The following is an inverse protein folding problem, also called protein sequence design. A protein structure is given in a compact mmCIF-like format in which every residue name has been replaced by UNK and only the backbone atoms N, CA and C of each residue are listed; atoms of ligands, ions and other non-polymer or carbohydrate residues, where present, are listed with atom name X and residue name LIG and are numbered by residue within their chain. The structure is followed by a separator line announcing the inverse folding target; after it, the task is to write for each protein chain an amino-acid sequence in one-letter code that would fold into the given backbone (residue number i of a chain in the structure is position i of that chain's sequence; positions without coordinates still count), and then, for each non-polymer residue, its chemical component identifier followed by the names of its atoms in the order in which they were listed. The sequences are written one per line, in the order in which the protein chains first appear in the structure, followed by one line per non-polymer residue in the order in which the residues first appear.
data_IF_978559549441
#
_entry.id   IF_978559549441
#
_cell.length_a   1.000
_cell.length_b   1.000
_cell.length_c   1.000
_cell.angle_alpha   90.00
_cell.angle_beta   90.00
_cell.angle_gamma   90.00
#
_symmetry.space_group_name_H-M   'P 1'
#
loop_
_entity.id
_entity.type
_entity.pdbx_description
1 polymer ?
#
# COMPACT_ATOMS: atom_id res chain seq x y z
N UNK A 1 -25.31 24.22 -17.66
CA UNK A 1 -23.76 25.47 -17.75
C UNK A 1 -22.81 24.95 -16.81
N UNK A 2 -22.02 23.06 -17.25
CA UNK A 2 -21.15 22.86 -16.64
C UNK A 2 -20.59 21.67 -17.13
N UNK A 3 -20.18 22.21 -18.49
CA UNK A 3 -19.66 21.08 -19.56
C UNK A 3 -18.09 21.67 -20.53
N UNK A 4 -17.77 22.24 -19.85
CA UNK A 4 -16.72 23.54 -20.79
C UNK A 4 -15.33 23.74 -19.90
N UNK A 5 -15.12 22.78 -18.73
CA UNK A 5 -13.43 22.68 -17.92
C UNK A 5 -12.61 21.38 -18.14
N UNK A 6 -12.99 20.52 -19.01
CA UNK A 6 -12.40 19.71 -19.71
C UNK A 6 -11.51 19.54 -20.71
N UNK A 7 -10.80 20.20 -21.59
CA UNK A 7 -10.45 19.99 -22.90
C UNK A 7 -9.19 20.87 -22.79
N UNK A 8 -8.69 21.33 -21.60
CA UNK A 8 -7.56 22.28 -21.73
C UNK A 8 -6.09 21.84 -20.95
N UNK A 9 -6.17 20.48 -20.39
CA UNK A 9 -5.48 20.00 -19.44
C UNK A 9 -4.59 18.48 -20.17
N UNK A 10 -5.00 18.47 -21.32
CA UNK A 10 -5.24 16.75 -21.83
C UNK A 10 -3.27 17.13 -23.06
N UNK A 11 -3.32 18.20 -23.08
CA UNK A 11 -2.40 18.67 -24.38
C UNK A 11 -0.77 18.42 -23.94
N UNK A 12 -0.14 17.96 -23.03
CA UNK A 12 1.05 18.21 -22.34
C UNK A 12 1.76 16.76 -22.20
N UNK A 13 1.22 15.65 -22.15
CA UNK A 13 1.93 14.59 -21.13
C UNK A 13 1.21 13.30 -22.20
N UNK A 14 1.35 13.05 -23.52
CA UNK A 14 1.13 11.66 -24.51
C UNK A 14 2.05 10.74 -24.16
N UNK A 15 2.56 10.55 -23.28
CA UNK A 15 4.22 9.63 -22.70
C UNK A 15 3.53 9.24 -21.44
N UNK A 16 2.84 9.96 -20.72
CA UNK A 16 2.25 9.62 -19.91
C UNK A 16 1.15 8.56 -19.56
N UNK A 17 0.04 8.50 -20.19
CA UNK A 17 -1.32 7.74 -20.46
C UNK A 17 -0.58 6.43 -21.08
N UNK A 18 0.31 6.19 -21.78
CA UNK A 18 1.03 5.22 -22.38
C UNK A 18 1.40 4.20 -21.46
N UNK A 19 2.30 5.06 -20.57
CA UNK A 19 2.90 4.12 -19.32
C UNK A 19 2.64 3.47 -18.08
N UNK A 20 1.21 4.82 -17.69
CA UNK A 20 0.13 4.06 -16.93
C UNK A 20 -0.86 3.08 -17.15
N UNK A 21 -1.29 3.02 -18.66
CA UNK A 21 -1.71 2.27 -19.28
C UNK A 21 -1.21 0.95 -18.95
N UNK A 22 0.19 1.05 -19.79
CA UNK A 22 0.42 -0.42 -19.86
C UNK A 22 1.06 -0.89 -18.43
N UNK A 23 1.85 -0.35 -17.62
CA UNK A 23 1.73 -1.41 -16.24
C UNK A 23 0.26 -1.82 -15.36
N UNK A 24 -0.91 -0.98 -15.58
CA UNK A 24 -1.89 -1.59 -15.15
C UNK A 24 -2.22 -2.91 -15.75
N UNK A 25 -2.03 -2.83 -17.48
CA UNK A 25 -2.31 -3.88 -18.59
C UNK A 25 -1.35 -5.43 -17.87
N UNK A 26 0.36 -4.80 -17.74
CA UNK A 26 1.00 -5.22 -17.38
C UNK A 26 0.64 -6.42 -15.91
N UNK A 27 0.41 -5.33 -14.85
CA UNK A 27 0.10 -6.10 -13.66
C UNK A 27 -1.57 -6.46 -14.17
N UNK A 28 -2.28 -6.61 -15.14
CA UNK A 28 -3.39 -7.75 -15.32
C UNK A 28 -3.31 -9.02 -15.51
N UNK A 29 -2.26 -8.49 -16.65
CA UNK A 29 -1.31 -10.11 -17.51
C UNK A 29 -0.92 -11.23 -16.52
N UNK A 30 -0.34 -10.30 -15.63
CA UNK A 30 0.78 -10.80 -14.74
C UNK A 30 -0.15 -11.68 -14.05
N UNK A 31 -1.42 -11.67 -13.17
CA UNK A 31 -1.93 -12.17 -12.63
C UNK A 31 -3.26 -13.22 -13.06
N UNK A 32 -2.92 -14.10 -13.14
CA UNK A 32 -4.17 -15.51 -13.70
C UNK A 32 -5.33 -15.03 -13.69
N UNK A 33 -5.74 -13.87 -13.53
CA UNK A 33 -7.06 -13.30 -13.47
C UNK A 33 -7.25 -12.15 -14.14
N UNK A 34 -8.36 -12.73 -15.28
CA UNK A 34 -8.47 -12.24 -16.22
C UNK A 34 -9.90 -11.01 -15.73
N UNK A 35 -10.67 -11.56 -14.89
CA UNK A 35 -11.26 -10.41 -14.34
C UNK A 35 -11.72 -9.57 -13.33
N UNK A 36 -11.83 -8.53 -12.94
CA UNK A 36 -11.69 -7.37 -11.56
C UNK A 36 -12.53 -8.61 -10.54
N UNK A 37 -13.30 -9.79 -11.05
CA UNK A 37 -14.57 -10.50 -10.13
C UNK A 37 -13.48 -11.71 -9.79
N UNK A 38 -12.58 -12.12 -10.65
CA UNK A 38 -12.02 -13.03 -10.20
C UNK A 38 -10.57 -12.98 -9.55
N UNK A 39 -10.65 -11.54 -10.01
CA UNK A 39 -9.40 -10.92 -8.59
C UNK A 39 -9.69 -10.71 -7.29
N UNK A 40 -10.90 -10.10 -6.90
CA UNK A 40 -11.79 -10.08 -5.90
C UNK A 40 -11.97 -11.56 -4.70
N UNK A 41 -12.37 -12.58 -5.88
CA UNK A 41 -13.08 -13.97 -4.86
C UNK A 41 -11.02 -14.38 -4.57
N UNK A 42 -10.27 -14.41 -5.46
CA UNK A 42 -8.89 -14.74 -5.26
C UNK A 42 -8.35 -14.12 -4.19
N UNK A 43 -8.65 -12.68 -3.79
CA UNK A 43 -8.31 -11.93 -2.71
C UNK A 43 -8.72 -12.47 -1.53
N UNK A 44 -9.88 -12.40 -1.55
CA UNK A 44 -10.88 -13.25 -0.41
C UNK A 44 -10.42 -14.64 -0.04
N UNK A 45 -10.27 -15.10 -1.01
CA UNK A 45 -10.06 -17.07 -0.75
C UNK A 45 -8.99 -16.69 0.40
N UNK A 46 -7.84 -16.16 0.44
CA UNK A 46 -6.12 -16.19 1.34
C UNK A 46 -6.58 -16.14 2.84
N UNK A 47 -7.13 -15.65 2.89
CA UNK A 47 -6.88 -15.71 4.61
C UNK A 47 -7.42 -17.37 5.02
N UNK A 48 -8.91 -17.86 4.39
CA UNK A 48 -9.34 -19.36 4.52
C UNK A 48 -8.23 -20.29 4.18
N UNK A 49 -7.60 -19.95 2.97
CA UNK A 49 -6.57 -21.24 2.91
C UNK A 49 -5.45 -21.11 3.47
N UNK A 50 -4.97 -19.71 4.05
CA UNK A 50 -3.56 -19.54 4.73
C UNK A 50 -3.42 -19.07 5.65
N UNK A 51 -4.45 -19.25 6.80
CA UNK A 51 -4.50 -18.53 8.40
C UNK A 51 -3.46 -18.17 8.54
N UNK A 52 -2.81 -19.00 9.40
CA UNK A 52 -1.53 -19.23 9.95
C UNK A 52 -0.08 -18.30 9.46
N UNK A 53 -0.39 -18.69 7.74
CA UNK A 53 0.80 -17.78 7.40
C UNK A 53 0.46 -16.37 7.61
N UNK A 54 -0.58 -16.17 7.30
CA UNK A 54 -1.53 -14.72 7.14
C UNK A 54 -1.04 -13.78 8.69
N UNK A 55 -1.35 -14.75 9.30
CA UNK A 55 -0.67 -14.31 10.90
C UNK A 55 0.46 -13.90 11.34
N UNK A 56 0.93 -15.04 10.84
CA UNK A 56 2.76 -14.36 11.06
C UNK A 56 3.30 -13.32 10.58
N UNK A 57 2.54 -12.89 9.23
CA UNK A 57 3.06 -11.77 8.23
C UNK A 57 2.34 -10.68 8.93
N UNK A 58 0.90 -10.61 9.47
CA UNK A 58 0.15 -9.52 10.11
C UNK A 58 1.09 -9.37 11.14
N UNK A 59 1.82 -10.04 12.10
CA UNK A 59 2.95 -9.93 13.47
C UNK A 59 3.75 -9.40 12.71
N UNK A 60 4.71 -9.73 11.81
CA UNK A 60 5.63 -9.27 11.30
C UNK A 60 5.52 -8.02 10.97
N UNK A 61 4.36 -7.40 9.87
CA UNK A 61 4.34 -6.54 9.23
C UNK A 61 3.99 -5.00 10.37
N UNK A 62 3.19 -5.22 11.51
CA UNK A 62 3.01 -4.35 12.88
C UNK A 62 4.47 -4.20 13.56
N UNK A 63 5.37 -5.15 13.41
CA UNK A 63 6.98 -4.93 13.88
C UNK A 63 7.69 -3.66 12.63
N UNK A 64 8.00 -4.47 11.96
CA UNK A 64 8.24 -3.54 10.19
C UNK A 64 7.88 -2.40 10.36
N UNK A 65 6.85 -2.02 10.63
CA UNK A 65 5.75 -0.59 10.12
C UNK A 65 6.07 0.54 11.48
N UNK A 66 6.26 -0.14 12.23
CA UNK A 66 5.91 0.37 13.53
C UNK A 66 7.91 1.04 13.68
N UNK A 67 8.68 0.43 13.46
CA UNK A 67 10.25 0.61 13.32
C UNK A 67 10.32 1.30 12.18
N UNK A 68 10.29 0.94 10.72
CA UNK A 68 10.09 2.26 10.06
C UNK A 68 9.58 3.64 9.90
N UNK A 69 8.19 3.35 10.66
CA UNK A 69 7.53 4.74 10.74
C UNK A 69 7.83 5.69 12.05
N UNK A 70 8.72 4.79 12.97
CA UNK A 70 9.25 5.68 14.36
C UNK A 70 10.99 6.57 13.73
N UNK A 71 11.89 5.16 13.11
CA UNK A 71 13.05 5.93 12.05
C UNK A 71 12.65 7.02 11.59
N UNK A 72 11.43 7.31 10.58
CA UNK A 72 11.59 8.08 9.83
C UNK A 72 10.91 9.61 10.16
N UNK A 73 10.02 9.45 11.69
CA UNK A 73 9.81 10.68 12.64
C UNK A 73 11.15 10.88 13.04
N UNK A 74 12.27 10.11 13.95
CA UNK A 74 13.48 10.85 13.79
C UNK A 74 14.58 11.24 13.57
N UNK A 75 14.60 10.76 11.60
CA UNK A 75 14.89 11.32 10.98
C UNK A 75 14.09 12.58 10.27
N UNK A 76 13.26 13.19 10.76
CA UNK A 76 12.25 14.07 9.99
C UNK A 76 11.84 13.41 8.48
N UNK A 77 11.97 12.58 8.10
CA UNK A 77 11.80 12.22 6.27
C UNK A 77 10.26 12.69 5.89
N UNK A 78 10.41 13.05 4.50
CA UNK A 78 9.66 14.06 3.75
C UNK A 78 8.71 14.66 5.07
N UNK A 79 9.30 15.74 5.57
CA UNK A 79 8.76 16.32 6.83
C UNK A 79 7.61 15.60 7.99
N UNK A 80 7.63 14.78 8.30
CA UNK A 80 7.19 13.62 9.00
C UNK A 80 7.33 13.87 10.49
N UNK A 81 6.72 15.18 11.18
CA UNK A 81 6.54 15.40 12.42
C UNK A 81 5.74 14.68 13.57
N UNK A 82 5.36 13.30 13.23
CA UNK A 82 5.41 12.55 14.65
C UNK A 82 3.70 11.79 13.26
N UNK A 83 2.81 10.93 14.73
CA UNK A 83 1.44 10.45 14.26
C UNK A 83 0.76 10.71 15.12
N UNK A 84 1.07 11.13 16.46
CA UNK A 84 -0.07 12.17 17.43
C UNK A 84 -1.17 12.90 16.71
N UNK A 85 -2.62 11.96 16.95
CA UNK A 85 -3.60 12.85 16.14
C UNK A 85 -3.69 12.83 15.31
N UNK A 86 -2.65 12.63 14.18
CA UNK A 86 -2.82 12.22 12.04
C UNK A 86 -3.98 10.98 12.25
N UNK A 87 -5.16 11.78 11.42
CA UNK A 87 -5.28 10.55 10.80
C UNK A 87 -4.89 9.41 9.56
N UNK A 88 -4.74 8.29 9.31
CA UNK A 88 -4.07 7.06 8.65
C UNK A 88 -5.17 6.37 8.73
N UNK A 89 -5.11 6.14 6.91
CA UNK A 89 -5.49 4.65 6.40
C UNK A 89 -4.53 3.82 5.74
N UNK A 90 -4.62 2.71 6.34
CA UNK A 90 -4.02 1.56 5.43
C UNK A 90 -4.82 0.68 4.48
N UNK A 91 -4.24 0.84 3.23
CA UNK A 91 -4.87 0.16 2.37
C UNK A 91 -4.56 -1.31 2.10
N UNK A 92 -5.55 -1.95 1.94
CA UNK A 92 -5.31 -3.87 1.91
C UNK A 92 -4.68 -3.99 2.92
N UNK A 93 -5.06 -3.88 4.25
CA UNK A 93 -4.42 -4.10 5.75
C UNK A 93 -4.84 -4.85 6.10
N UNK A 94 -5.58 -6.47 5.61
CA UNK A 94 -6.18 -7.38 6.22
C UNK A 94 -6.28 -7.55 7.23
N UNK A 95 -5.23 -8.25 8.12
CA UNK A 95 -5.44 -8.41 9.74
C UNK A 95 -5.12 -7.18 10.69
N UNK A 96 -4.45 -6.30 9.81
CA UNK A 96 -4.29 -4.78 10.67
C UNK A 96 -3.14 -4.73 11.49
N UNK A 97 -2.18 -5.28 11.06
CA UNK A 97 -0.69 -5.37 11.70
C UNK A 97 0.06 -3.60 11.11
N UNK A 98 -0.35 -3.51 10.32
CA UNK A 98 0.23 -1.75 9.95
C UNK A 98 -1.16 -0.80 10.46
N UNK A 99 -2.31 -1.34 11.07
CA UNK A 99 -2.95 0.02 11.53
C UNK A 99 -2.64 -0.44 13.09
N UNK A 100 -2.25 -1.56 13.54
CA UNK A 100 -1.95 -1.26 14.68
C UNK A 100 -0.56 -0.79 15.13
N UNK A 101 0.51 -1.07 14.31
CA UNK A 101 1.75 -0.19 13.64
C UNK A 101 1.57 1.44 14.11
N UNK A 102 0.68 1.96 13.11
CA UNK A 102 0.56 3.56 13.28
C UNK A 102 -0.33 3.89 14.93
N UNK A 103 -1.28 2.86 15.50
CA UNK A 103 -1.81 3.49 16.65
C UNK A 103 -0.82 3.71 17.51
N UNK A 104 0.45 2.55 17.21
CA UNK A 104 1.50 2.41 18.52
C UNK A 104 2.05 3.61 18.67
N UNK A 105 1.95 4.10 17.26
CA UNK A 105 2.51 5.83 16.98
C UNK A 105 1.76 6.99 17.34
N UNK A 106 0.51 6.65 18.03
CA UNK A 106 0.09 7.72 18.20
C UNK A 106 -1.22 8.27 17.35
N UNK A 107 -1.61 7.73 16.17
CA UNK A 107 -2.65 8.00 15.20
C UNK A 107 -3.70 7.65 15.38
N UNK A 108 -4.48 8.16 14.92
CA UNK A 108 -5.85 7.17 14.68
C UNK A 108 -6.08 6.76 13.12
N UNK A 109 -6.08 5.32 13.77
CA UNK A 109 -5.64 4.94 12.21
C UNK A 109 -6.88 4.01 12.07
N UNK A 110 -6.53 3.50 10.42
CA UNK A 110 -8.28 2.45 10.21
C UNK A 110 -7.66 1.80 9.25
N UNK A 111 -7.75 0.55 8.69
CA UNK A 111 -7.46 -0.23 7.46
C UNK A 111 -8.77 -0.54 6.24
N UNK A 112 -8.50 -0.87 5.17
CA UNK A 112 -9.80 -1.50 4.47
C UNK A 112 -8.33 -2.87 3.99
N UNK A 113 -9.73 -3.78 3.76
CA UNK A 113 -9.26 -4.88 2.71
C UNK A 113 -10.32 -5.62 2.17
N UNK A 114 -10.45 -6.52 1.17
CA UNK A 114 -11.37 -7.25 0.90
C UNK A 114 -11.67 -8.32 2.04
N UNK A 115 -10.80 -8.87 3.05
CA UNK A 115 -11.36 -9.63 3.37
C UNK A 115 -10.29 -9.71 4.40
N UNK A 116 -11.20 -8.57 5.66
CA UNK A 116 -10.78 -8.03 7.43
C UNK A 116 -10.45 -9.23 8.19
N UNK A 117 -11.28 -10.25 7.76
CA UNK A 117 -10.95 -11.65 8.60
C UNK A 117 -12.39 -10.75 9.84
N UNK A 118 -13.05 -12.08 10.35
CA UNK A 118 -14.21 -11.88 11.22
C UNK A 118 -13.97 -11.01 12.70
N UNK A 119 -14.70 -9.97 12.92
CA UNK A 119 -14.68 -9.53 14.23
C UNK A 119 -13.36 -8.53 14.10
N UNK A 120 -12.93 -8.08 13.14
CA UNK A 120 -12.05 -7.33 13.29
C UNK A 120 -12.08 -5.91 13.46
N UNK A 121 -11.56 -4.89 14.35
CA UNK A 121 -11.94 -4.02 15.03
C UNK A 121 -10.73 -3.08 14.39
N UNK A 122 -9.92 -2.96 13.53
CA UNK A 122 -9.08 -2.41 12.94
C UNK A 122 -9.01 -2.21 11.43
N UNK A 123 -9.57 -3.00 10.99
CA UNK A 123 -9.63 -3.13 9.46
C UNK A 123 -11.32 -3.18 9.42
N UNK A 124 -12.04 -2.77 8.25
CA UNK A 124 -13.21 -2.78 7.47
C UNK A 124 -13.29 -3.08 6.26
N UNK A 125 -14.13 -3.80 5.75
CA UNK A 125 -14.56 -4.55 4.41
C UNK A 125 -14.59 -3.46 3.24
N UNK A 126 -13.45 -3.42 2.71
CA UNK A 126 -13.65 -2.18 1.50
C UNK A 126 -12.50 -2.70 0.05
N UNK A 127 -12.82 -1.75 -1.05
CA UNK A 127 -11.99 -1.71 -1.68
C UNK A 127 -11.29 -0.61 -1.82
N UNK A 128 -9.63 -1.08 -2.39
CA UNK A 128 -9.12 0.33 -2.39
C UNK A 128 -8.79 0.96 -3.67
N UNK A 129 -9.78 0.27 -4.71
CA UNK A 129 -10.24 1.03 -6.31
C UNK A 129 -11.55 1.86 -5.86
N UNK A 130 -12.18 1.52 -4.35
CA UNK A 130 -13.39 2.37 -4.63
C UNK A 130 -12.89 2.85 -2.52
N UNK A 131 -12.69 3.48 -2.29
CA UNK A 131 -12.91 3.52 -0.83
C UNK A 131 -13.64 4.07 -0.63
N UNK A 132 -14.65 3.30 0.91
CA UNK A 132 -15.39 3.67 1.63
C UNK A 132 -15.12 4.76 2.62
N UNK A 133 -13.98 5.95 2.44
CA UNK A 133 -14.32 7.13 3.32
C UNK A 133 -14.96 8.28 2.05
N UNK A 134 -14.76 9.47 2.77
CA UNK A 134 -15.02 10.82 2.36
C UNK A 134 -13.73 11.25 1.54
N UNK A 135 -13.83 11.99 0.65
CA UNK A 135 -12.67 13.00 0.50
C UNK A 135 -12.43 13.40 1.32
N UNK A 136 -10.82 13.95 1.43
CA UNK A 136 -9.74 15.12 2.83
C UNK A 136 -9.85 14.35 4.04
N UNK A 137 -10.12 12.93 4.14
CA UNK A 137 -10.85 12.95 5.13
C UNK A 137 -8.78 12.51 6.44
N UNK A 138 -8.23 11.93 5.50
CA UNK A 138 -6.81 11.63 6.15
C UNK A 138 -5.91 12.40 6.08
N UNK A 139 -4.96 12.54 7.27
CA UNK A 139 -3.78 13.35 6.59
C UNK A 139 -2.58 12.15 6.35
N UNK A 140 -2.51 11.10 6.71
CA UNK A 140 -2.00 9.87 5.80
C UNK A 140 -2.41 9.01 5.12
N UNK A 141 -2.08 8.26 4.20
CA UNK A 141 -2.87 6.77 3.63
C UNK A 141 -0.96 6.24 3.26
N UNK A 142 -1.23 5.10 3.39
CA UNK A 142 0.13 3.51 3.80
C UNK A 142 -0.35 2.35 2.98
N UNK A 143 0.41 1.99 2.07
CA UNK A 143 0.08 0.38 1.64
C UNK A 143 1.57 -0.23 1.11
N UNK A 144 1.37 -1.46 1.67
CA UNK A 144 2.37 -2.51 0.99
C UNK A 144 2.19 -3.50 0.02
N UNK A 145 1.11 -3.88 -0.37
CA UNK A 145 0.33 -4.66 -1.39
C UNK A 145 0.14 -4.37 -2.71
N UNK A 146 1.15 -2.77 -3.09
CA UNK A 146 1.40 -2.07 -4.73
C UNK A 146 0.83 -3.40 -5.66
N UNK A 147 1.78 -4.81 -5.27
CA UNK A 147 1.61 -5.57 -5.86
C UNK A 147 0.07 -6.20 -6.53
N UNK A 148 -0.74 -5.93 -5.67
CA UNK A 148 -1.75 -6.69 -5.78
C UNK A 148 -2.71 -5.31 -6.42
N UNK A 149 -2.53 -3.96 -7.21
CA UNK A 149 -3.32 -3.39 -7.49
C UNK A 149 -3.74 -3.67 -9.18
N UNK A 150 -5.07 -4.00 -9.10
CA UNK A 150 -5.60 -4.39 -10.53
C UNK A 150 -5.55 -3.24 -11.40
N UNK A 151 -6.09 -2.24 -11.11
CA UNK A 151 -6.34 -0.53 -12.19
C UNK A 151 -5.63 0.54 -11.02
N UNK A 152 -3.95 0.47 -11.38
CA UNK A 152 -3.24 2.02 -10.91
C UNK A 152 -4.04 2.96 -10.68
N UNK A 153 -4.47 3.27 -11.97
CA UNK A 153 -4.86 4.62 -12.17
C UNK A 153 -6.14 5.12 -11.29
N UNK A 154 -7.13 4.17 -10.79
CA UNK A 154 -8.18 4.11 -10.57
C UNK A 154 -8.00 4.43 -8.26
N UNK A 155 -7.03 3.17 -8.39
CA UNK A 155 -6.44 3.32 -6.98
C UNK A 155 -5.53 4.27 -7.09
N UNK A 156 -4.76 5.30 -7.61
CA UNK A 156 -4.34 6.65 -7.61
C UNK A 156 -5.24 7.25 -7.28
N UNK A 157 -6.35 7.85 -8.07
CA UNK A 157 -7.58 8.92 -7.73
C UNK A 157 -8.19 8.61 -6.28
N UNK A 158 -8.10 7.26 -6.05
CA UNK A 158 -9.13 7.24 -5.11
C UNK A 158 -8.30 7.46 -3.47
N UNK A 159 -6.80 7.03 -3.40
CA UNK A 159 -5.73 7.76 -3.04
C UNK A 159 -6.27 9.03 -2.84
N UNK A 160 -5.68 9.84 -3.65
CA UNK A 160 -5.39 11.04 -3.97
C UNK A 160 -6.66 12.04 -3.39
N UNK A 161 -7.94 11.20 -3.47
CA UNK A 161 -9.40 12.00 -2.53
C UNK A 161 -9.65 11.78 -1.57
N UNK A 162 -9.33 10.78 -0.79
CA UNK A 162 -9.19 10.44 0.64
C UNK A 162 -8.04 10.94 1.31
N UNK A 163 -6.65 10.85 0.51
CA UNK A 163 -6.53 12.22 1.49
C UNK A 163 -5.83 13.59 1.02
N UNK A 164 -5.74 14.01 2.37
CA UNK A 164 -5.83 15.61 2.58
C UNK A 164 -4.83 16.63 1.54
N UNK A 165 -5.45 17.80 1.00
CA UNK A 165 -4.35 18.14 0.16
C UNK A 165 -2.94 18.77 1.12
N UNK A 166 -1.88 18.54 0.90
CA UNK A 166 -0.59 18.23 1.51
C UNK A 166 -0.09 17.30 2.68
N UNK A 167 -1.09 16.23 2.56
CA UNK A 167 -0.97 14.95 3.18
C UNK A 167 0.23 13.99 2.57
N UNK A 168 0.18 13.14 3.08
CA UNK A 168 1.04 11.49 2.83
C UNK A 168 0.61 10.75 1.99
N UNK A 169 0.85 10.24 1.25
CA UNK A 169 0.66 8.75 0.84
C UNK A 169 2.32 8.00 1.27
N UNK A 170 2.39 7.11 1.49
CA UNK A 170 3.41 6.33 2.46
C UNK A 170 3.60 4.48 0.98
N UNK A 171 4.26 4.72 0.27
CA UNK A 171 4.08 3.30 -0.57
C UNK A 171 5.21 2.40 -0.46
N UNK A 172 5.26 1.33 0.14
CA UNK A 172 6.06 0.72 0.46
C UNK A 172 6.21 -0.48 -0.38
N UNK A 173 7.72 -0.57 -1.50
CA UNK A 173 7.81 -1.77 -2.14
C UNK A 173 8.43 -2.86 -1.68
N UNK A 174 8.39 -4.19 -2.15
CA UNK A 174 8.79 -5.41 -1.82
C UNK A 174 9.59 -5.74 -2.99
N UNK A 175 11.10 -5.70 -3.13
CA UNK A 175 11.73 -5.82 -4.24
C UNK A 175 12.25 -7.33 -3.85
N UNK A 176 11.67 -8.09 -4.40
CA UNK A 176 12.09 -9.69 -4.29
C UNK A 176 12.26 -10.48 -3.06
N UNK A 177 10.79 -9.98 -2.61
CA UNK A 177 10.52 -11.03 -1.00
C UNK A 177 9.45 -11.68 -1.36
N UNK A 178 9.47 -13.14 -1.92
CA UNK A 178 9.14 -14.29 -2.36
C UNK A 178 8.28 -14.41 -1.02
N UNK A 179 7.29 -13.62 -0.33
CA UNK A 179 6.44 -14.15 0.67
C UNK A 179 5.50 -15.47 0.08
N UNK A 180 6.10 -16.47 -0.72
CA UNK A 180 5.84 -17.68 -0.90
C UNK A 180 4.60 -18.07 -1.14
N UNK A 181 4.33 -17.86 -2.68
CA UNK A 181 3.50 -19.58 -2.66
C UNK A 181 1.55 -19.35 -3.05
N UNK A 182 0.93 -18.29 -3.03
CA UNK A 182 -0.59 -17.93 -3.47
C UNK A 182 -0.29 -17.24 -4.76
N UNK A 183 0.52 -16.34 -5.09
CA UNK A 183 0.89 -15.82 -6.44
C UNK A 183 2.04 -15.65 -7.10
N UNK A 184 2.54 -16.75 -7.86
CA UNK A 184 3.72 -16.58 -8.62
C UNK A 184 3.89 -15.55 -9.36
N UNK A 185 2.85 -14.13 -9.32
CA UNK A 185 3.33 -12.72 -9.77
C UNK A 185 4.08 -12.02 -8.37
N UNK A 186 3.57 -12.14 -7.34
CA UNK A 186 4.54 -11.69 -6.09
C UNK A 186 6.06 -12.19 -5.86
N UNK A 187 6.42 -13.51 -6.69
CA UNK A 187 8.16 -13.52 -6.48
C UNK A 187 8.45 -13.15 -7.28
N UNK A 188 8.09 -12.63 -8.61
CA UNK A 188 8.27 -12.01 -9.97
C UNK A 188 8.45 -10.49 -9.86
N UNK A 189 7.61 -9.73 -9.20
CA UNK A 189 7.29 -8.65 -9.77
C UNK A 189 7.33 -7.40 -8.43
N UNK A 190 7.74 -8.18 -7.08
CA UNK A 190 8.01 -7.05 -6.37
C UNK A 190 9.26 -7.07 -6.52
N UNK A 191 10.01 -7.99 -7.13
CA UNK A 191 11.62 -7.57 -7.82
C UNK A 191 11.88 -6.97 -8.66
N UNK A 192 10.75 -6.21 -9.03
CA UNK A 192 11.33 -5.11 -9.70
C UNK A 192 10.84 -3.61 -9.47
N UNK A 193 12.22 -3.13 -9.08
CA UNK A 193 12.06 -1.82 -9.19
C UNK A 193 12.16 -0.89 -9.96
N UNK A 194 12.22 -1.67 -10.93
CA UNK A 194 11.88 -1.23 -12.74
C UNK A 194 10.89 -0.84 -12.66
N UNK A 195 9.49 -1.45 -12.22
CA UNK A 195 8.43 -0.77 -12.11
C UNK A 195 8.15 0.63 -11.57
N UNK A 196 8.95 1.05 -10.39
CA UNK A 196 9.09 2.57 -9.99
C UNK A 196 8.95 3.47 -10.09
N UNK A 197 9.67 3.62 -11.80
CA UNK A 197 9.64 4.93 -12.26
C UNK A 197 7.91 5.41 -13.17
N UNK A 198 7.29 3.92 -13.58
CA UNK A 198 6.36 4.04 -14.05
C UNK A 198 5.02 4.00 -12.76
N UNK A 199 5.23 3.97 -11.68
CA UNK A 199 4.26 3.82 -10.79
C UNK A 199 4.30 5.34 -9.81
N UNK A 200 5.58 5.66 -9.95
CA UNK A 200 5.89 7.05 -9.38
C UNK A 200 5.38 8.08 -10.38
N UNK A 201 5.38 7.91 -11.92
CA UNK A 201 4.43 8.95 -12.97
C UNK A 201 3.06 8.80 -12.87
N UNK A 202 2.43 7.10 -12.36
CA UNK A 202 1.30 7.81 -11.94
C UNK A 202 0.64 7.85 -11.04
N UNK A 203 1.29 8.07 -10.25
CA UNK A 203 0.76 8.86 -8.51
C UNK A 203 0.80 10.27 -9.53
N UNK A 204 2.00 11.07 -9.52
CA UNK A 204 1.92 12.07 -10.27
C UNK A 204 0.69 12.16 -11.19
N UNK A 205 0.41 11.83 -12.25
CA UNK A 205 -0.48 11.88 -12.76
C UNK A 205 -2.21 12.19 -11.85
N UNK A 206 -1.71 11.45 -10.72
CA UNK A 206 -3.09 11.55 -9.87
C UNK A 206 -2.90 12.90 -8.70
N UNK A 207 -2.20 13.88 -8.90
CA UNK A 207 -1.73 14.78 -7.88
C UNK A 207 -0.56 14.72 -7.13
N UNK A 208 -0.16 13.20 -7.11
CA UNK A 208 1.15 13.31 -6.30
C UNK A 208 2.29 13.98 -6.44
N UNK A 209 2.96 14.67 -5.57
CA UNK A 209 4.71 14.49 -5.95
C UNK A 209 5.26 14.03 -4.97
N UNK A 210 6.90 13.23 -5.80
CA UNK A 210 7.72 12.49 -4.82
C UNK A 210 8.10 13.55 -3.94
N UNK A 211 8.33 13.65 -3.25
CA UNK A 211 9.41 14.10 -1.66
C UNK A 211 10.05 13.30 -1.30
N UNK A 212 10.11 12.15 -0.66
CA UNK A 212 11.40 11.27 -0.12
C UNK A 212 11.32 10.15 -0.50
N UNK A 213 12.31 9.12 0.21
CA UNK A 213 12.06 7.84 0.27
C UNK A 213 13.03 6.90 1.52
N UNK A 214 12.90 5.73 1.28
CA UNK A 214 13.83 5.22 2.48
C UNK A 214 13.85 3.48 2.03
N UNK A 215 14.65 3.63 2.61
CA UNK A 215 15.48 1.45 2.17
C UNK A 215 15.80 0.98 3.36
N UNK A 216 15.35 0.21 3.59
CA UNK A 216 15.41 -0.97 4.89
C UNK A 216 15.75 -2.26 4.00
N UNK A 217 17.01 -2.45 4.18
CA UNK A 217 17.94 -4.01 3.46
C UNK A 217 18.23 -4.94 5.19
N UNK A 218 17.45 -4.54 6.15
CA UNK A 218 18.09 -5.20 7.35
C UNK A 218 17.12 -6.25 7.67
N UNK A 219 17.84 -7.27 8.16
CA UNK A 219 17.19 -8.42 8.66
C UNK A 219 16.04 -8.56 10.10
N UNK A 220 15.18 -8.78 10.19
CA UNK A 220 14.44 -8.33 11.98
C UNK A 220 14.19 -10.28 12.02
N UNK A 221 14.91 -10.06 13.34
CA UNK A 221 14.55 -10.93 14.40
C UNK A 221 12.72 -11.11 14.72
N UNK A 222 12.03 -12.02 14.41
CA UNK A 222 11.01 -11.94 15.33
C UNK A 222 10.52 -13.19 15.96
N UNK A 223 11.37 -13.62 16.40
CA UNK A 223 11.38 -15.06 17.24
C UNK A 223 10.85 -14.65 18.90
N UNK A 224 10.90 -13.55 19.53
CA UNK A 224 10.15 -13.11 20.66
C UNK A 224 8.56 -12.54 20.58
N UNK A 225 7.94 -12.71 18.86
CA UNK A 225 6.48 -12.28 18.83
C UNK A 225 6.30 -13.08 17.85
N UNK A 226 6.72 -13.84 17.08
CA UNK A 226 6.24 -15.32 16.04
C UNK A 226 5.54 -16.18 17.29
N UNK A 227 4.74 -17.22 16.94
CA UNK A 227 3.95 -18.52 17.69
C UNK A 227 5.08 -19.26 17.38
N UNK A 228 5.05 -20.09 18.74
CA UNK A 228 6.26 -21.33 18.88
C UNK A 228 5.90 -22.09 17.50
N UNK A 229 7.67 -22.67 17.30
CA UNK A 229 7.18 -23.55 16.27
C UNK A 229 7.05 -22.71 14.67
N UNK A 230 7.02 -21.33 14.24
CA UNK A 230 7.06 -20.63 13.28
C UNK A 230 8.27 -20.89 12.28
N UNK A 231 8.20 -21.06 11.57
CA UNK A 231 9.37 -21.57 10.56
C UNK A 231 10.10 -20.17 10.50
N UNK A 232 11.35 -19.78 10.12
CA UNK A 232 12.39 -18.85 9.66
C UNK A 232 10.87 -17.76 10.91
N UNK A 233 11.56 -17.52 11.74
CA UNK A 233 11.52 -16.20 12.41
C UNK A 233 12.31 -15.16 12.44
N UNK A 234 13.33 -15.38 11.41
CA UNK A 234 14.01 -14.19 10.86
C UNK A 234 13.05 -13.47 9.60
N UNK A 235 12.92 -12.14 9.67
CA UNK A 235 12.05 -11.64 8.30
C UNK A 235 13.34 -11.21 7.58
N UNK A 236 13.23 -11.81 6.60
CA UNK A 236 14.45 -11.03 5.51
C UNK A 236 13.63 -9.57 4.86
N UNK A 237 14.13 -8.49 5.17
CA UNK A 237 13.56 -7.04 4.60
C UNK A 237 14.40 -6.76 3.08
N UNK A 238 13.79 -6.42 2.41
CA UNK A 238 14.15 -5.05 1.26
C UNK A 238 13.07 -4.55 1.49
N UNK A 239 12.67 -3.34 1.86
CA UNK A 239 11.53 -2.46 1.47
C UNK A 239 11.83 -1.08 0.89
N UNK A 240 11.81 -0.56 -0.54
CA UNK A 240 11.89 0.41 -0.25
C UNK A 240 10.50 1.32 -0.20
N UNK A 241 10.33 2.57 0.52
CA UNK A 241 8.90 3.30 0.60
C UNK A 241 9.31 4.27 0.27
N UNK A 242 7.88 5.02 -0.82
CA UNK A 242 8.38 6.19 -1.66
C UNK A 242 7.18 6.85 -0.38
N UNK A 243 7.74 8.37 -0.57
CA UNK A 243 6.99 9.41 0.27
C UNK A 243 6.32 10.43 -0.90
N UNK A 244 4.82 10.64 -0.84
CA UNK A 244 4.65 11.08 -2.24
C UNK A 244 3.40 11.98 -0.90
N UNK A 245 3.80 13.07 -1.63
CA UNK A 245 2.60 13.84 -1.13
C UNK A 245 1.15 14.42 -2.02
N UNK A 246 0.73 14.94 -0.98
CA UNK A 246 -0.52 15.17 -2.21
C UNK A 246 -0.61 16.66 -2.80
N UNK A 247 -0.22 17.14 -3.76
CA UNK A 247 -0.56 18.61 -4.22
C UNK A 247 -1.95 19.05 -3.55
N UNK A 248 -1.71 20.39 -3.53
CA UNK A 248 -2.98 21.34 -3.00
C UNK A 248 -3.57 21.59 -4.13
#
# INVERSE_FOLDING_TARGET
VLACCWLAAAAADGNDERTTSDLSESLRRRGETRTYHAYVAKQQSKLALYPEKIRAIDVARQHQVRREFAAAVARGTAGVAGFGGRTVLCLGARLGGEVRAFKSLGAVAVGIDLEPGRGNMDVVFGDFHDVPFAADSFDYAYSNVLDHIYDLRRFGREVARVVKPGGLFFASLYPGASVGGADAWTAKQAASLDDRPAFVAAMRACGFEEVDETRITEDMDLSSVMPPGARNAIWHQKILTIYLRRRS
#
